data_IF_196705359423
#
_entry.id   IF_196705359423
#
_cell.length_a   1.000
_cell.length_b   1.000
_cell.length_c   1.000
_cell.angle_alpha   90.00
_cell.angle_beta   90.00
_cell.angle_gamma   90.00
#
_symmetry.space_group_name_H-M   'P 1'
#
loop_
_entity.id
_entity.type
_entity.pdbx_description
1 polymer ?
#
# COMPACT_ATOMS: atom_id res chain seq x y z
N UNK A 1 -5.46 0.71 -2.09
CA UNK A 1 -5.81 0.76 -0.57
C UNK A 1 -6.54 1.43 0.16
N UNK A 2 -7.27 0.42 1.52
CA UNK A 2 -7.82 0.82 2.31
C UNK A 2 -7.35 2.26 3.28
N UNK A 3 -8.20 2.96 3.67
CA UNK A 3 -7.74 3.07 4.49
C UNK A 3 -8.69 4.20 5.35
N UNK A 4 -8.44 3.91 7.17
CA UNK A 4 -9.51 4.60 8.08
C UNK A 4 -9.78 6.02 8.13
N UNK A 5 -10.60 6.55 8.35
CA UNK A 5 -11.08 7.88 9.01
C UNK A 5 -12.24 7.77 9.76
N UNK A 6 -12.52 8.98 10.22
CA UNK A 6 -13.75 9.38 10.87
C UNK A 6 -14.78 9.60 10.18
N UNK A 7 -15.99 9.12 10.08
CA UNK A 7 -17.26 9.95 9.63
C UNK A 7 -18.10 10.83 10.56
N UNK A 8 -18.47 11.93 10.77
CA UNK A 8 -19.51 12.75 11.37
C UNK A 8 -20.54 12.39 11.31
N UNK A 9 -21.04 11.14 10.70
CA UNK A 9 -22.61 11.01 10.25
C UNK A 9 -23.16 11.87 9.63
N UNK A 10 -22.82 12.70 8.63
CA UNK A 10 -23.57 13.40 7.64
C UNK A 10 -22.29 13.64 6.60
N UNK A 11 -23.08 14.08 5.28
CA UNK A 11 -22.41 14.04 4.11
C UNK A 11 -21.61 12.49 3.76
N UNK A 12 -20.79 12.86 2.35
CA UNK A 12 -19.88 11.80 1.38
C UNK A 12 -20.69 11.09 0.64
N UNK A 13 -20.00 10.27 0.13
CA UNK A 13 -20.50 9.62 -0.92
C UNK A 13 -20.18 7.73 -0.80
N UNK A 14 -20.22 7.18 -1.74
CA UNK A 14 -20.11 5.79 -2.03
C UNK A 14 -18.06 4.98 -1.58
N UNK A 15 -17.65 5.83 -1.49
CA UNK A 15 -16.14 5.54 -0.76
C UNK A 15 -15.87 5.49 0.91
N UNK A 16 -16.95 4.91 1.22
CA UNK A 16 -17.21 4.30 2.47
C UNK A 16 -17.68 3.30 2.81
N UNK A 17 -16.97 2.83 3.56
CA UNK A 17 -17.55 1.47 4.02
C UNK A 17 -16.78 1.30 5.49
N UNK A 18 -17.87 0.37 6.08
CA UNK A 18 -17.91 -0.08 7.69
C UNK A 18 -16.59 -0.50 8.05
N UNK A 19 -16.46 -2.05 7.06
CA UNK A 19 -15.12 -2.82 7.33
C UNK A 19 -13.92 -2.74 6.82
N UNK A 20 -12.78 -3.19 7.05
CA UNK A 20 -11.81 -3.34 6.32
C UNK A 20 -12.37 -4.13 4.80
N UNK A 21 -12.25 -4.89 5.38
CA UNK A 21 -13.12 -6.50 3.81
C UNK A 21 -14.11 -5.78 2.96
N UNK A 22 -15.16 -5.01 3.49
CA UNK A 22 -16.03 -4.42 2.27
C UNK A 22 -15.14 -3.52 1.51
N UNK A 23 -14.32 -2.71 1.83
CA UNK A 23 -13.44 -1.63 1.32
C UNK A 23 -12.84 -2.90 0.07
N UNK A 24 -11.88 -3.50 0.62
CA UNK A 24 -11.14 -4.57 0.20
C UNK A 24 -11.37 -5.63 -0.88
N UNK A 25 -12.77 -6.01 -0.67
CA UNK A 25 -13.50 -6.17 -1.93
C UNK A 25 -14.48 -5.64 -3.09
N UNK A 26 -14.66 -4.53 -2.28
CA UNK A 26 -14.96 -3.31 -3.47
C UNK A 26 -14.25 -2.75 -4.25
N UNK A 27 -13.16 -2.39 -3.71
CA UNK A 27 -11.83 -1.77 -4.20
C UNK A 27 -10.33 -1.87 -4.73
N UNK A 28 -10.23 -3.73 -4.20
CA UNK A 28 -8.89 -4.25 -4.37
C UNK A 28 -9.51 -5.53 -5.51
N UNK A 29 -9.35 -5.40 -6.57
CA UNK A 29 -9.45 -6.48 -7.46
C UNK A 29 -8.69 -7.27 -7.41
N UNK A 30 -8.77 -8.87 -7.62
CA UNK A 30 -7.69 -9.62 -7.46
C UNK A 30 -6.28 -9.57 -8.47
N UNK A 31 -6.87 -8.53 -9.03
CA UNK A 31 -5.24 -7.89 -9.98
C UNK A 31 -4.48 -6.54 -9.87
N UNK A 32 -5.20 -6.08 -9.16
CA UNK A 32 -4.48 -4.38 -8.55
C UNK A 32 -3.45 -4.07 -8.88
N UNK A 33 -3.55 -3.10 -9.71
CA UNK A 33 -2.00 -2.08 -9.28
C UNK A 33 -0.95 -2.48 -9.18
N UNK A 34 -0.23 -3.32 -10.43
CA UNK A 34 1.11 -3.84 -10.46
C UNK A 34 2.02 -3.18 -9.50
N UNK A 35 2.04 -1.96 -9.91
CA UNK A 35 3.27 -0.93 -9.11
C UNK A 35 2.05 -0.06 -7.90
N UNK A 36 2.79 -0.07 -6.85
CA UNK A 36 2.44 1.00 -5.80
C UNK A 36 2.19 2.35 -6.65
N UNK A 37 0.84 3.44 -5.43
CA UNK A 37 0.53 4.47 -5.60
C UNK A 37 -0.12 4.38 -7.00
N UNK A 38 -0.93 3.25 -7.36
CA UNK A 38 -1.38 3.25 -9.15
C UNK A 38 -0.78 3.24 -10.37
N UNK A 39 0.84 3.52 -9.59
CA UNK A 39 1.57 3.64 -10.94
C UNK A 39 1.48 2.50 -12.11
N UNK A 40 1.66 2.73 -13.37
CA UNK A 40 1.55 1.69 -14.26
C UNK A 40 3.58 0.59 -14.20
N UNK A 41 3.39 -0.23 -14.90
CA UNK A 41 4.19 -0.95 -15.32
C UNK A 41 4.90 -0.53 -16.15
N UNK A 42 6.28 -1.12 -16.23
CA UNK A 42 7.20 -0.42 -17.11
C UNK A 42 6.66 -1.31 -18.74
N UNK A 43 6.25 -0.33 -19.71
CA UNK A 43 5.63 -0.85 -20.89
C UNK A 43 6.64 -0.73 -22.14
N UNK A 44 7.11 -2.12 -22.71
CA UNK A 44 8.27 -2.18 -23.79
C UNK A 44 7.46 -0.88 -25.24
N UNK A 45 8.01 -1.35 -26.38
CA UNK A 45 8.50 -0.38 -27.41
C UNK A 45 7.36 -0.71 -28.08
N UNK A 46 6.62 -2.42 -27.76
CA UNK A 46 5.16 -2.87 -28.12
C UNK A 46 4.08 -2.45 -27.19
N UNK A 47 4.16 -2.15 -26.19
CA UNK A 47 3.12 -1.68 -25.39
C UNK A 47 2.85 -2.80 -24.35
N UNK A 48 3.99 -3.57 -24.10
CA UNK A 48 3.27 -5.05 -23.50
C UNK A 48 4.62 -4.40 -22.04
N UNK A 49 3.55 -4.85 -21.09
CA UNK A 49 4.60 -5.12 -19.63
C UNK A 49 5.44 -5.92 -20.07
N UNK A 50 6.66 -5.62 -19.07
CA UNK A 50 7.45 -6.30 -19.02
C UNK A 50 7.90 -7.10 -17.75
N UNK A 51 7.43 -8.36 -17.79
CA UNK A 51 7.76 -9.25 -16.90
C UNK A 51 9.68 -9.58 -16.56
N UNK A 52 9.41 -9.66 -15.16
CA UNK A 52 10.72 -10.15 -14.69
C UNK A 52 10.98 -11.34 -13.92
N UNK A 53 11.92 -11.96 -13.86
CA UNK A 53 11.78 -12.95 -12.73
C UNK A 53 13.56 -12.94 -11.88
N UNK A 54 13.41 -13.31 -10.38
CA UNK A 54 14.74 -13.46 -10.04
C UNK A 54 14.72 -15.47 -9.88
N UNK A 55 15.20 -15.67 -10.87
CA UNK A 55 16.51 -16.81 -10.95
C UNK A 55 17.66 -17.01 -11.90
N UNK A 56 18.08 -17.36 -11.55
CA UNK A 56 19.42 -18.02 -12.18
C UNK A 56 20.53 -16.76 -13.10
N UNK A 57 22.03 -16.86 -12.55
CA UNK A 57 23.00 -15.82 -12.93
C UNK A 57 23.28 -15.48 -14.20
N UNK A 58 22.72 -16.50 -15.34
CA UNK A 58 23.22 -15.96 -16.42
C UNK A 58 22.35 -15.67 -17.44
N UNK A 59 21.24 -15.00 -17.29
CA UNK A 59 20.34 -14.17 -18.42
C UNK A 59 19.48 -13.40 -17.74
N UNK A 60 20.16 -12.25 -16.57
CA UNK A 60 19.59 -11.13 -15.78
C UNK A 60 18.23 -10.33 -17.02
N UNK A 61 16.91 -11.14 -16.73
CA UNK A 61 15.66 -10.23 -17.31
C UNK A 61 15.47 -9.07 -16.50
N UNK A 62 16.97 -8.15 -16.00
CA UNK A 62 17.02 -6.93 -15.33
C UNK A 62 15.59 -6.12 -15.54
N UNK A 63 15.25 -5.13 -14.43
CA UNK A 63 14.20 -3.71 -14.88
C UNK A 63 15.12 -2.91 -15.69
N UNK A 64 14.45 -2.04 -16.44
CA UNK A 64 15.20 -0.79 -16.89
C UNK A 64 15.36 0.00 -15.90
N UNK A 65 16.40 0.94 -16.26
CA UNK A 65 16.82 1.96 -15.10
C UNK A 65 15.95 2.87 -14.42
N UNK A 66 15.58 2.91 -13.11
CA UNK A 66 14.46 3.56 -12.54
C UNK A 66 13.33 2.96 -12.18
N UNK A 67 13.37 1.10 -12.56
CA UNK A 67 12.43 0.68 -12.24
C UNK A 67 13.35 -0.78 -11.10
N UNK A 68 12.31 -1.57 -11.00
CA UNK A 68 13.04 -2.57 -10.22
C UNK A 68 11.65 -3.77 -9.91
N UNK A 69 11.76 -5.07 -9.91
CA UNK A 69 11.23 -6.15 -10.21
C UNK A 69 10.29 -6.30 -8.93
N UNK A 70 9.04 -6.06 -9.02
CA UNK A 70 7.96 -6.51 -7.92
C UNK A 70 7.59 -7.78 -8.28
N UNK A 71 7.81 -8.47 -7.09
CA UNK A 71 7.51 -9.76 -7.47
C UNK A 71 5.48 -9.87 -6.93
N UNK A 72 5.25 -10.34 -8.03
CA UNK A 72 3.29 -10.89 -7.45
C UNK A 72 3.64 -12.65 -7.54
N UNK A 73 2.74 -13.16 -7.62
CA UNK A 73 1.88 -14.44 -7.24
C UNK A 73 2.99 -15.04 -7.57
N UNK A 74 3.07 -15.26 -9.16
CA UNK A 74 3.54 -15.82 -9.78
C UNK A 74 5.04 -15.55 -10.51
N UNK A 75 4.94 -14.20 -11.11
CA UNK A 75 5.79 -13.50 -11.57
C UNK A 75 5.94 -12.45 -11.14
N UNK A 76 7.14 -11.88 -11.70
CA UNK A 76 7.62 -10.38 -10.99
C UNK A 76 7.48 -9.32 -12.82
N UNK A 77 7.11 -8.25 -12.16
CA UNK A 77 7.23 -7.30 -13.04
C UNK A 77 7.73 -5.62 -12.46
N UNK A 78 8.34 -5.06 -13.75
CA UNK A 78 9.24 -3.72 -13.43
C UNK A 78 8.74 -2.69 -13.22
N UNK A 79 8.44 -2.19 -11.63
CA UNK A 79 7.59 -1.30 -11.14
C UNK A 79 8.49 0.00 -10.78
N UNK A 80 8.17 1.70 -10.90
CA UNK A 80 8.91 2.35 -10.51
C UNK A 80 9.24 2.33 -9.14
N UNK A 81 10.83 2.34 -9.26
CA UNK A 81 11.80 2.07 -7.94
C UNK A 81 11.28 3.14 -6.81
N UNK A 82 10.78 4.42 -7.11
CA UNK A 82 10.86 5.17 -6.33
C UNK A 82 9.39 5.64 -5.58
N UNK A 83 8.24 4.60 -6.50
CA UNK A 83 7.22 4.75 -5.41
C UNK A 83 6.97 3.43 -4.93
N UNK A 84 7.64 2.53 -5.38
CA UNK A 84 7.88 1.55 -4.76
C UNK A 84 8.38 1.58 -3.32
N UNK A 85 9.78 1.99 -3.64
CA UNK A 85 10.34 2.90 -2.13
C UNK A 85 9.66 3.40 -1.48
N UNK A 86 8.93 4.74 -1.79
CA UNK A 86 7.85 5.33 -0.93
C UNK A 86 7.35 4.86 -0.44
N UNK A 87 6.20 3.64 -0.98
CA UNK A 87 5.36 2.60 -0.28
C UNK A 87 5.32 2.12 0.25
N UNK A 88 6.66 1.00 0.27
CA UNK A 88 7.26 0.38 1.16
C UNK A 88 8.17 1.07 2.14
N UNK A 89 8.58 2.18 2.32
CA UNK A 89 8.94 3.18 3.85
C UNK A 89 7.85 3.25 4.76
N UNK A 90 6.80 3.82 3.80
CA UNK A 90 5.81 4.43 4.71
C UNK A 90 4.68 3.36 4.91
N UNK A 91 4.68 2.04 4.31
CA UNK A 91 3.90 1.11 4.68
C UNK A 91 4.64 -0.20 6.40
N UNK A 92 5.91 0.51 6.57
CA UNK A 92 6.75 0.27 7.60
C UNK A 92 6.53 1.31 8.78
N UNK A 93 4.83 0.80 9.68
CA UNK A 93 4.96 1.50 10.53
C UNK A 93 5.44 1.34 12.14
N UNK A 94 6.55 2.02 12.49
CA UNK A 94 6.88 1.96 13.58
C UNK A 94 7.11 3.06 14.59
N UNK A 95 6.78 3.23 15.83
CA UNK A 95 6.63 3.74 16.81
C UNK A 95 8.01 3.49 17.73
N UNK A 96 8.04 4.76 17.61
CA UNK A 96 9.31 4.58 18.28
C UNK A 96 8.77 5.02 20.12
N UNK A 97 9.67 3.95 20.83
CA UNK A 97 9.15 4.00 22.38
C UNK A 97 8.19 3.68 22.65
N UNK A 98 7.33 2.87 21.72
CA UNK A 98 5.73 2.76 22.02
C UNK A 98 5.01 1.63 21.04
N UNK A 99 3.91 1.26 21.18
CA UNK A 99 3.31 -0.09 20.23
C UNK A 99 3.15 0.67 18.92
N UNK A 100 2.88 0.29 17.85
CA UNK A 100 1.78 0.56 16.47
C UNK A 100 0.73 -0.26 16.98
N UNK A 101 -0.22 0.51 16.63
CA UNK A 101 -1.87 0.09 17.02
C UNK A 101 -1.87 -0.48 16.08
N UNK A 102 -2.64 -2.11 16.00
CA UNK A 102 -2.73 -2.19 14.85
C UNK A 102 -4.46 -3.49 15.13
N UNK A 103 -4.68 -3.15 13.58
CA UNK A 103 -6.44 -3.90 13.19
C UNK A 103 -6.06 -5.19 12.60
N UNK A 104 -7.66 -6.06 13.21
CA UNK A 104 -7.54 -7.34 12.21
C UNK A 104 -7.81 -7.05 10.71
N UNK A 105 -6.83 -7.86 9.72
CA UNK A 105 -7.09 -7.76 8.41
C UNK A 105 -7.22 -9.45 7.82
N UNK A 106 -8.25 -9.93 8.00
CA UNK A 106 -8.79 -11.54 7.70
C UNK A 106 -7.40 -12.34 8.35
N UNK A 107 -7.66 -11.86 9.66
CA UNK A 107 -6.90 -12.70 10.51
C UNK A 107 -5.16 -12.67 11.32
N UNK A 108 -4.61 -11.24 10.10
CA UNK A 108 -3.39 -10.61 10.20
C UNK A 108 -3.60 -9.49 10.78
N UNK A 109 -2.64 -9.10 11.80
CA UNK A 109 -2.40 -7.66 12.80
C UNK A 109 -1.30 -7.35 11.82
N UNK A 110 -2.23 -5.90 10.92
CA UNK A 110 -1.81 -4.98 10.23
C UNK A 110 -2.52 -3.87 11.23
N UNK A 111 -1.08 -2.87 10.90
CA UNK A 111 -1.04 -1.37 11.56
C UNK A 111 -2.08 -0.66 11.13
N UNK A 112 -3.25 -0.12 11.56
CA UNK A 112 -4.03 0.81 11.28
C UNK A 112 -3.81 2.17 10.66
N UNK A 113 -3.87 2.50 9.24
CA UNK A 113 -3.48 3.24 8.40
C UNK A 113 -4.47 3.76 8.07
N UNK A 114 -4.12 5.33 8.15
CA UNK A 114 -5.26 6.98 7.38
C UNK A 114 -4.35 7.12 6.02
N UNK A 115 -5.04 8.04 6.32
CA UNK A 115 -4.20 8.92 4.89
C UNK A 115 -3.30 10.32 5.49
N UNK A 116 -3.99 11.01 6.34
CA UNK A 116 -3.42 12.07 7.20
C UNK A 116 -4.15 11.71 8.55
N UNK A 117 -3.46 12.47 9.33
CA UNK A 117 -4.42 12.75 10.79
C UNK A 117 -5.21 14.15 10.90
N UNK A 118 -5.65 14.63 9.84
CA UNK A 118 -7.00 15.38 9.88
C UNK A 118 -8.03 14.20 9.84
N UNK A 119 -7.50 12.88 9.06
CA UNK A 119 -8.87 12.11 9.07
C UNK A 119 -9.79 11.34 10.50
N UNK A 120 -8.85 12.23 11.44
CA UNK A 120 -9.02 12.11 12.88
C UNK A 120 -9.36 10.70 13.07
N UNK A 121 -8.65 9.21 12.73
CA UNK A 121 -8.75 7.67 12.26
C UNK A 121 -8.26 7.17 13.73
N UNK A 122 -7.86 7.69 14.76
CA UNK A 122 -6.59 7.33 15.73
C UNK A 122 -7.82 6.54 17.14
N UNK A 123 -7.73 5.87 17.85
CA UNK A 123 -8.63 5.09 18.98
C UNK A 123 -7.83 5.91 20.07
N UNK A 124 -9.12 6.57 20.89
CA UNK A 124 -8.83 6.85 22.24
C UNK A 124 -7.57 6.22 22.64
N UNK A 125 -6.61 7.15 23.53
CA UNK A 125 -5.80 7.01 23.77
C UNK A 125 -4.06 6.72 23.42
N UNK A 126 -4.45 6.84 21.59
CA UNK A 126 -3.31 6.88 20.85
C UNK A 126 -2.94 8.49 19.84
N UNK A 127 -1.76 8.34 19.65
CA UNK A 127 -0.96 9.38 19.01
C UNK A 127 -1.03 9.14 17.12
N UNK A 128 -1.62 10.40 16.65
CA UNK A 128 -1.61 9.97 15.46
C UNK A 128 0.14 10.84 14.81
N UNK A 129 0.94 9.81 13.91
CA UNK A 129 1.82 10.13 13.12
C UNK A 129 1.86 10.48 11.50
N UNK A 130 2.00 11.53 10.96
CA UNK A 130 1.63 11.46 9.49
C UNK A 130 2.77 11.23 9.41
N UNK A 131 2.82 10.17 7.72
CA UNK A 131 4.57 10.28 7.37
C UNK A 131 3.99 10.79 5.71
N UNK A 132 4.95 10.82 4.50
CA UNK A 132 4.64 11.33 3.63
C UNK A 132 3.53 10.99 2.78
N UNK A 133 3.08 9.73 2.68
CA UNK A 133 1.98 9.18 1.67
C UNK A 133 1.18 8.28 2.71
N UNK A 134 1.18 8.09 4.04
CA UNK A 134 -0.02 7.52 4.86
C UNK A 134 0.40 8.17 6.64
N UNK A 135 -0.50 8.43 7.10
CA UNK A 135 -0.75 8.11 8.78
C UNK A 135 -0.90 7.11 9.35
N UNK A 136 -0.29 6.35 10.47
CA UNK A 136 -0.92 5.40 11.22
C UNK A 136 -0.53 5.88 13.19
N UNK A 137 -1.16 4.83 13.60
CA UNK A 137 -1.55 5.29 15.35
C UNK A 137 -0.27 4.60 16.47
N UNK A 138 -0.21 5.61 17.26
CA UNK A 138 0.62 4.79 18.12
C UNK A 138 0.18 4.99 19.43
N UNK A 139 0.59 3.86 20.48
CA UNK A 139 -0.04 3.77 22.09
C UNK A 139 1.36 3.40 22.61
#
# INVERSE_FOLDING_TARGET
MCLAFKYNGCGGNRNRFDTIHQCEFRCIPQDYGWCALSKEAYKDSGGQTRICFKRNLNNTQECPQGYACKMLAFFGVCCPKRTEYLFHKNYKAECVNSTTVKMDRGGFRTPLFGRSCDDDFCPVNSRCISQEILAFCCR
#
